data_IF_203777180261
#
_entry.id   IF_203777180261
#
_cell.length_a   1.000
_cell.length_b   1.000
_cell.length_c   1.000
_cell.angle_alpha   90.00
_cell.angle_beta   90.00
_cell.angle_gamma   90.00
#
_symmetry.space_group_name_H-M   'P 1'
#
loop_
_entity.id
_entity.type
_entity.pdbx_description
1 polymer ?
#
# COMPACT_ATOMS: atom_id res chain seq x y z
N UNK A 1 16.93 -11.70 -6.33
CA UNK A 1 17.08 -10.63 -7.02
C UNK A 1 18.12 -10.21 -6.80
N UNK A 2 18.81 -9.20 -7.97
CA UNK A 2 19.97 -8.56 -8.14
C UNK A 2 19.52 -6.89 -7.32
N UNK A 3 20.14 -6.89 -6.46
CA UNK A 3 20.22 -5.30 -6.02
C UNK A 3 20.91 -5.21 -6.40
N UNK A 4 21.08 -3.82 -7.15
CA UNK A 4 22.35 -3.30 -7.86
C UNK A 4 22.63 -2.14 -6.45
N UNK A 5 23.71 -1.99 -6.15
CA UNK A 5 24.08 -0.86 -5.37
C UNK A 5 23.16 0.33 -5.81
N UNK A 6 22.43 0.65 -7.01
CA UNK A 6 21.71 1.93 -7.12
C UNK A 6 20.62 2.21 -5.93
N UNK A 7 20.10 2.93 -5.56
CA UNK A 7 19.23 3.53 -4.64
C UNK A 7 18.05 3.97 -6.00
N UNK A 8 18.05 3.97 -7.15
CA UNK A 8 16.87 4.08 -8.49
C UNK A 8 16.09 3.26 -8.26
N UNK A 9 14.63 3.69 -8.28
CA UNK A 9 13.65 2.42 -8.37
C UNK A 9 12.83 2.94 -10.07
N UNK A 10 12.32 2.25 -10.63
CA UNK A 10 11.72 2.38 -12.16
C UNK A 10 10.80 1.91 -11.88
N UNK A 11 9.66 2.46 -12.34
CA UNK A 11 8.50 1.59 -11.83
C UNK A 11 7.61 1.69 -13.29
N UNK A 12 6.80 1.19 -14.02
CA UNK A 12 5.86 1.18 -14.76
C UNK A 12 4.90 1.12 -14.58
N UNK A 13 3.89 2.05 -14.36
CA UNK A 13 2.75 1.87 -13.57
C UNK A 13 1.25 2.58 -15.07
N UNK A 14 0.01 2.37 -14.19
CA UNK A 14 -1.04 2.60 -15.41
C UNK A 14 -1.03 4.37 -16.16
N UNK A 15 -1.24 4.63 -17.09
CA UNK A 15 -1.19 6.32 -17.31
C UNK A 15 -2.35 7.34 -16.62
N UNK A 16 -3.32 6.23 -16.43
CA UNK A 16 -4.63 6.96 -15.55
C UNK A 16 -4.12 7.25 -14.28
N UNK A 17 -3.91 6.12 -13.66
CA UNK A 17 -3.16 5.96 -12.18
C UNK A 17 -2.50 6.72 -11.60
N UNK A 18 -1.22 6.92 -12.82
CA UNK A 18 0.09 8.22 -12.47
C UNK A 18 -0.69 9.67 -12.65
N UNK A 19 -1.65 9.93 -13.26
CA UNK A 19 -2.25 11.02 -13.59
C UNK A 19 -3.11 11.66 -12.21
N UNK A 20 -4.23 10.84 -11.47
CA UNK A 20 -5.03 10.59 -10.45
C UNK A 20 -3.97 11.14 -8.95
N UNK A 21 -2.72 9.93 -9.54
CA UNK A 21 -1.45 10.63 -8.04
C UNK A 21 -0.77 11.76 -8.24
N UNK A 22 -1.02 12.66 -9.25
CA UNK A 22 -0.14 13.76 -9.34
C UNK A 22 -0.84 14.77 -8.94
N UNK A 23 -2.50 14.84 -9.28
CA UNK A 23 -3.54 15.31 -8.98
C UNK A 23 -3.34 15.15 -7.88
N UNK A 24 -3.38 14.31 -6.93
CA UNK A 24 -3.48 14.18 -5.31
C UNK A 24 -2.78 14.73 -4.77
N UNK A 25 -1.46 14.76 -5.29
CA UNK A 25 0.03 15.22 -4.72
C UNK A 25 0.24 16.74 -4.71
N UNK A 26 -0.78 16.91 -5.52
CA UNK A 26 -0.58 18.83 -6.03
C UNK A 26 -1.89 19.20 -5.16
N UNK A 27 -2.81 18.48 -5.00
CA UNK A 27 -3.86 19.05 -3.96
C UNK A 27 -3.35 18.94 -1.96
N UNK A 28 -2.26 18.42 -1.96
CA UNK A 28 -1.96 18.14 -0.32
C UNK A 28 -0.72 18.55 -0.56
N UNK A 29 -0.46 19.43 -1.76
CA UNK A 29 1.35 19.89 -1.97
C UNK A 29 2.30 19.08 -1.59
N UNK A 30 2.36 18.06 -1.66
CA UNK A 30 3.35 17.20 -1.17
C UNK A 30 3.72 16.46 -2.16
N UNK A 31 5.40 16.31 -3.06
CA UNK A 31 6.27 15.80 -4.33
C UNK A 31 5.75 14.50 -3.99
N UNK A 32 5.89 13.57 -5.01
CA UNK A 32 5.89 12.52 -5.40
C UNK A 32 6.67 11.47 -4.52
N UNK A 33 8.27 12.32 -4.77
CA UNK A 33 9.18 11.86 -3.89
C UNK A 33 9.06 11.72 -2.21
N UNK A 34 8.45 12.48 -1.87
CA UNK A 34 8.47 12.72 -0.19
C UNK A 34 6.94 12.16 -0.25
N UNK A 35 6.13 11.60 -0.95
CA UNK A 35 5.16 10.67 -0.26
C UNK A 35 5.55 9.51 -0.40
N UNK A 36 6.07 9.19 -1.41
CA UNK A 36 6.85 7.64 -1.77
C UNK A 36 7.36 7.10 -0.78
N UNK A 37 8.45 8.09 -0.29
CA UNK A 37 9.55 7.56 0.72
C UNK A 37 8.89 7.57 2.43
N UNK A 38 7.92 8.82 2.51
CA UNK A 38 6.79 8.17 2.99
C UNK A 38 6.26 6.58 3.01
N UNK A 39 5.34 6.56 2.48
CA UNK A 39 4.60 5.67 1.92
C UNK A 39 5.39 3.78 2.36
N UNK A 40 6.22 3.94 1.92
CA UNK A 40 7.39 3.17 1.90
C UNK A 40 7.96 2.78 3.04
N UNK A 41 8.68 4.15 3.84
CA UNK A 41 8.65 3.89 5.41
C UNK A 41 7.75 3.03 6.38
N UNK A 42 6.23 3.50 6.11
CA UNK A 42 5.24 3.06 6.89
C UNK A 42 4.83 1.61 6.56
N UNK A 43 4.96 1.30 5.20
CA UNK A 43 4.70 0.47 4.74
C UNK A 43 6.16 -0.91 5.62
N UNK A 44 7.31 -0.42 5.44
CA UNK A 44 8.35 -1.28 5.83
C UNK A 44 7.92 -1.59 7.76
N UNK A 45 7.59 -0.70 8.45
CA UNK A 45 7.57 -0.64 9.79
C UNK A 45 5.92 -1.22 10.46
N UNK A 46 5.54 -1.82 9.06
CA UNK A 46 4.20 -2.99 9.36
C UNK A 46 3.19 -1.80 10.06
N UNK A 47 2.81 -0.94 10.02
CA UNK A 47 1.83 0.07 9.86
C UNK A 47 0.74 -0.16 8.02
N UNK A 48 0.23 -1.58 7.97
CA UNK A 48 -0.14 -1.69 6.57
C UNK A 48 -1.63 -1.13 6.86
N UNK A 49 -2.32 0.09 6.48
CA UNK A 49 -3.45 0.44 6.22
C UNK A 49 -4.40 -0.61 5.64
N UNK A 50 -4.04 -1.70 4.68
CA UNK A 50 -4.58 -3.00 4.16
C UNK A 50 -5.65 -3.97 5.07
N UNK A 51 -4.73 -4.09 6.04
CA UNK A 51 -4.43 -5.04 7.03
C UNK A 51 -6.18 -4.93 8.07
N UNK A 52 -7.12 -3.61 7.50
CA UNK A 52 -8.54 -3.84 8.24
C UNK A 52 -9.66 -3.95 7.83
N UNK A 53 -9.57 -5.02 6.63
CA UNK A 53 -10.65 -5.12 5.93
C UNK A 53 -10.46 -6.89 5.78
N UNK A 54 -10.39 -7.70 6.53
CA UNK A 54 -11.44 -9.02 6.91
C UNK A 54 -11.95 -9.16 7.74
N UNK A 55 -13.46 -8.95 7.25
CA UNK A 55 -14.62 -9.63 8.35
C UNK A 55 -14.15 -11.08 8.73
N UNK A 56 -14.41 -10.88 10.16
CA UNK A 56 -14.63 -12.00 10.87
C UNK A 56 -15.55 -13.34 10.18
N UNK A 57 -15.53 -14.10 9.44
CA UNK A 57 -15.79 -15.08 8.97
C UNK A 57 -16.06 -16.07 10.27
N UNK A 58 -17.58 -15.44 11.77
CA UNK A 58 -17.83 -16.68 13.11
C UNK A 58 -18.69 -17.47 12.19
N UNK A 59 -17.77 -18.74 11.38
CA UNK A 59 -18.53 -19.78 11.66
C UNK A 59 -19.31 -20.38 12.82
N UNK A 60 -21.01 -20.53 12.65
CA UNK A 60 -21.02 -20.94 14.01
C UNK A 60 -21.08 -22.29 14.25
N UNK A 61 -20.69 -22.58 15.82
CA UNK A 61 -20.14 -23.37 16.53
C UNK A 61 -21.80 -24.73 15.85
N UNK A 62 -21.57 -25.91 15.60
CA UNK A 62 -22.48 -26.80 14.98
C UNK A 62 -22.46 -27.84 16.68
N UNK A 63 -23.56 -26.80 17.11
CA UNK A 63 -24.02 -28.08 18.57
C UNK A 63 -24.74 -29.18 17.89
N UNK A 64 -24.28 -30.00 17.50
CA UNK A 64 -24.98 -31.38 17.45
C UNK A 64 -24.14 -32.62 17.36
N UNK A 65 -24.15 -33.91 18.31
CA UNK A 65 -23.96 -35.45 18.27
C UNK A 65 -22.98 -35.46 18.55
N UNK A 66 -22.86 -35.90 20.03
CA UNK A 66 -23.68 -37.46 20.42
C UNK A 66 -24.20 -36.93 22.05
#
# INVERSE_FOLDING_TARGET
MARGKSGRIVLEIDPALKRQLYLKLGQDDVTLKEWFLRTAERYIRGRDPLEQSSPTEKEPFDAHGD
#
